data_IF_120784321704
#
_entry.id   IF_120784321704
#
_cell.length_a   1.000
_cell.length_b   1.000
_cell.length_c   1.000
_cell.angle_alpha   90.00
_cell.angle_beta   90.00
_cell.angle_gamma   90.00
#
_symmetry.space_group_name_H-M   'P 1'
#
loop_
_entity.id
_entity.type
_entity.pdbx_description
1 polymer ?
#
# COMPACT_ATOMS: atom_id res chain seq x y z
N UNK A 1 -38.58 -1.81 16.67
CA UNK A 1 -37.63 -2.02 15.63
C UNK A 1 -37.80 -0.94 14.81
N UNK A 2 -38.71 -0.63 13.90
CA UNK A 2 -38.66 0.26 12.28
C UNK A 2 -38.54 1.99 13.12
N UNK A 3 -38.55 2.28 14.20
CA UNK A 3 -38.38 3.38 14.63
C UNK A 3 -36.47 3.58 15.06
N UNK A 4 -36.01 2.61 15.79
CA UNK A 4 -34.60 2.80 15.39
C UNK A 4 -33.89 2.60 14.10
N UNK A 5 -34.41 1.73 13.15
CA UNK A 5 -34.15 1.66 11.74
C UNK A 5 -34.23 3.49 11.13
N UNK A 6 -35.62 3.66 11.31
CA UNK A 6 -36.06 5.40 11.08
C UNK A 6 -34.99 6.14 11.49
N UNK A 7 -34.30 5.97 13.01
CA UNK A 7 -33.65 7.03 13.81
C UNK A 7 -32.32 6.77 13.20
N UNK A 8 -31.46 5.60 12.73
CA UNK A 8 -30.58 5.46 12.01
C UNK A 8 -30.44 6.09 10.37
N UNK A 9 -31.71 5.96 9.69
CA UNK A 9 -31.65 6.68 8.66
C UNK A 9 -31.46 8.25 8.60
N UNK A 10 -32.71 8.80 10.00
CA UNK A 10 -32.55 9.96 9.88
C UNK A 10 -31.56 10.80 10.56
N UNK A 11 -30.83 10.22 11.18
CA UNK A 11 -29.66 10.95 11.55
C UNK A 11 -28.82 10.79 10.57
N UNK A 12 -28.49 11.95 9.77
CA UNK A 12 -27.57 11.91 8.52
C UNK A 12 -26.02 11.93 9.05
N UNK A 13 -25.78 11.69 10.29
CA UNK A 13 -24.47 10.90 10.94
C UNK A 13 -24.50 9.88 10.13
N UNK A 14 -23.47 9.89 9.45
CA UNK A 14 -21.47 9.30 9.47
C UNK A 14 -22.00 7.50 10.62
N UNK A 15 -22.84 7.10 10.60
CA UNK A 15 -22.55 5.36 10.99
C UNK A 15 -21.90 4.41 10.11
N UNK A 16 -20.65 4.48 10.98
CA UNK A 16 -18.95 4.04 10.60
C UNK A 16 -19.74 2.52 9.84
N UNK A 17 -19.86 2.32 9.10
CA UNK A 17 -20.12 1.24 7.70
C UNK A 17 -20.30 -0.17 9.13
N UNK A 18 -19.77 -0.44 10.03
CA UNK A 18 -19.74 -1.32 11.40
C UNK A 18 -21.62 -1.33 11.64
N UNK A 19 -22.13 0.09 11.89
CA UNK A 19 -23.33 0.32 12.76
C UNK A 19 -24.37 0.53 11.72
N UNK A 20 -24.30 0.39 10.33
CA UNK A 20 -25.33 0.09 9.64
C UNK A 20 -25.46 -1.36 8.83
N UNK A 21 -24.06 -2.35 9.36
CA UNK A 21 -23.97 -3.80 9.14
C UNK A 21 -24.92 -4.37 10.48
N UNK A 22 -24.44 -4.01 11.47
CA UNK A 22 -25.45 -4.31 12.32
C UNK A 22 -26.90 -4.07 12.33
N UNK A 23 -27.43 -2.81 12.14
CA UNK A 23 -28.63 -2.67 11.54
C UNK A 23 -29.59 -3.74 10.40
N UNK A 24 -28.71 -3.51 9.64
CA UNK A 24 -28.73 -4.91 8.51
C UNK A 24 -29.24 -6.24 8.88
N UNK A 25 -28.51 -6.57 10.03
CA UNK A 25 -28.22 -7.81 10.70
C UNK A 25 -29.90 -8.32 11.64
N UNK A 26 -30.61 -6.97 12.12
CA UNK A 26 -31.47 -6.99 13.36
C UNK A 26 -32.99 -7.22 11.91
N UNK A 27 -32.60 -6.49 10.66
CA UNK A 27 -34.19 -6.54 9.97
C UNK A 27 -33.97 -8.13 9.45
N UNK A 28 -35.42 -8.45 10.09
CA UNK A 28 -35.74 -10.15 9.71
C UNK A 28 -36.88 -9.82 8.84
N UNK A 29 -36.75 -10.04 7.57
CA UNK A 29 -37.48 -9.78 6.37
C UNK A 29 -38.39 -11.55 5.79
N UNK A 30 -37.40 -12.48 6.59
CA UNK A 30 -37.98 -13.57 6.34
C UNK A 30 -39.08 -13.75 7.12
N UNK A 31 -39.19 -13.42 8.48
CA UNK A 31 -40.23 -13.46 9.61
C UNK A 31 -41.77 -12.73 8.89
N UNK A 32 -41.08 -11.60 8.67
CA UNK A 32 -42.31 -10.25 7.49
C UNK A 32 -42.68 -11.41 6.43
N UNK A 33 -42.10 -11.47 5.76
CA UNK A 33 -42.60 -12.78 4.81
C UNK A 33 -43.62 -13.92 4.92
N UNK A 34 -43.07 -14.63 5.91
CA UNK A 34 -43.29 -15.70 6.96
C UNK A 34 -45.24 -15.26 7.27
N UNK A 35 -44.77 -13.96 8.11
CA UNK A 35 -46.36 -13.47 8.52
C UNK A 35 -47.46 -13.42 7.73
N UNK A 36 -46.75 -12.62 6.54
CA UNK A 36 -47.79 -12.47 5.05
C UNK A 36 -48.35 -13.88 4.69
N UNK A 37 -47.74 -14.86 4.25
CA UNK A 37 -47.83 -16.23 4.05
C UNK A 37 -48.82 -16.79 5.92
N UNK A 38 -48.88 -16.45 6.55
CA UNK A 38 -50.02 -16.87 7.74
C UNK A 38 -51.37 -16.19 7.99
N UNK A 39 -50.80 -14.55 7.49
CA UNK A 39 -52.06 -13.68 7.68
C UNK A 39 -53.13 -14.12 5.77
N UNK A 40 -52.80 -14.88 5.09
CA UNK A 40 -52.78 -15.32 3.69
C UNK A 40 -53.60 -16.55 3.80
N UNK A 41 -52.96 -17.83 4.84
CA UNK A 41 -53.11 -19.19 5.54
C UNK A 41 -54.80 -18.65 6.33
N UNK A 42 -54.96 -18.04 6.99
CA UNK A 42 -55.93 -17.31 7.93
C UNK A 42 -57.06 -17.09 7.04
N UNK A 43 -56.76 -16.41 6.18
CA UNK A 43 -57.90 -15.76 5.28
C UNK A 43 -58.33 -17.08 4.54
N UNK A 44 -57.69 -17.85 4.19
CA UNK A 44 -57.83 -19.05 3.43
C UNK A 44 -59.33 -19.98 3.90
N UNK A 45 -58.86 -20.20 5.45
CA UNK A 45 -59.87 -20.79 6.63
C UNK A 45 -61.49 -20.35 6.67
N UNK A 46 -61.04 -19.01 7.18
CA UNK A 46 -61.86 -18.25 6.91
C UNK A 46 -63.27 -18.16 6.12
N UNK A 47 -62.85 -18.37 4.80
CA UNK A 47 -63.26 -17.96 3.58
C UNK A 47 -64.16 -19.51 3.21
N UNK A 48 -63.73 -20.55 4.56
CA UNK A 48 -63.99 -21.97 3.98
C UNK A 48 -65.08 -22.17 5.05
N UNK A 49 -64.69 -21.88 6.60
CA UNK A 49 -65.68 -22.28 7.83
C UNK A 49 -65.56 -21.20 8.76
N UNK A 50 -65.29 -19.24 8.07
CA UNK A 50 -65.41 -18.63 8.84
C UNK A 50 -66.77 -17.37 8.87
N UNK A 51 -67.25 -16.61 9.43
CA UNK A 51 -68.48 -15.59 9.05
C UNK A 51 -67.97 -14.44 8.23
N UNK A 52 -68.77 -13.75 7.67
CA UNK A 52 -68.07 -12.58 6.53
C UNK A 52 -67.30 -11.19 7.34
N UNK A 53 -67.33 -11.48 8.91
CA UNK A 53 -66.83 -10.26 9.67
C UNK A 53 -65.08 -10.95 9.73
N UNK A 54 -65.22 -12.34 10.31
CA UNK A 54 -64.21 -13.18 9.80
C UNK A 54 -63.05 -13.02 8.72
N UNK A 55 -63.58 -12.76 7.69
CA UNK A 55 -62.45 -12.47 6.36
C UNK A 55 -62.43 -11.56 6.30
N UNK A 56 -63.78 -10.56 6.76
CA UNK A 56 -62.60 -8.96 6.96
C UNK A 56 -61.90 -8.96 7.63
N UNK A 57 -61.52 -9.21 8.95
CA UNK A 57 -60.64 -9.39 9.89
C UNK A 57 -59.54 -9.48 9.12
N UNK A 58 -59.13 -11.15 8.56
CA UNK A 58 -58.38 -11.46 8.32
C UNK A 58 -57.64 -10.69 6.71
N UNK A 59 -58.54 -9.96 6.62
CA UNK A 59 -58.32 -9.40 5.44
C UNK A 59 -57.33 -7.92 5.44
N UNK A 60 -57.87 -7.48 6.38
CA UNK A 60 -57.22 -6.08 7.18
C UNK A 60 -56.53 -6.84 7.66
N UNK A 61 -55.99 -8.01 8.12
CA UNK A 61 -54.94 -8.39 9.01
C UNK A 61 -53.34 -8.75 7.60
N UNK A 62 -53.97 -9.43 5.98
CA UNK A 62 -53.03 -9.52 5.23
C UNK A 62 -52.71 -7.81 4.77
N UNK A 63 -53.06 -6.81 4.92
CA UNK A 63 -52.69 -5.63 4.06
C UNK A 63 -51.99 -5.01 5.50
N UNK A 64 -52.33 -5.11 6.43
CA UNK A 64 -50.99 -4.70 7.72
C UNK A 64 -49.82 -5.53 7.46
N UNK A 65 -49.91 -7.04 7.63
CA UNK A 65 -48.48 -7.65 6.96
C UNK A 65 -47.82 -7.19 5.49
N UNK A 66 -48.72 -6.94 4.97
CA UNK A 66 -48.08 -6.25 4.02
C UNK A 66 -47.26 -5.54 3.78
N UNK A 67 -47.99 -4.42 4.58
CA UNK A 67 -47.57 -3.01 4.46
C UNK A 67 -45.89 -3.00 5.32
N UNK A 68 -46.25 -4.07 6.44
CA UNK A 68 -45.05 -4.27 7.65
C UNK A 68 -43.55 -4.71 6.57
N UNK A 69 -43.92 -6.15 5.98
CA UNK A 69 -43.23 -6.54 4.70
C UNK A 69 -42.80 -5.23 3.96
N UNK A 70 -43.44 -5.21 2.95
CA UNK A 70 -42.89 -3.47 2.45
C UNK A 70 -41.89 -2.74 3.15
N UNK A 71 -42.12 -2.27 4.16
CA UNK A 71 -41.60 -1.28 5.06
C UNK A 71 -40.00 -1.91 5.44
N UNK A 72 -39.94 -3.34 5.75
CA UNK A 72 -38.66 -4.02 6.16
C UNK A 72 -38.33 -3.82 4.68
N UNK A 73 -38.46 -4.41 3.46
CA UNK A 73 -37.71 -4.50 2.62
C UNK A 73 -37.05 -3.26 2.06
N UNK A 74 -37.77 -1.49 2.18
CA UNK A 74 -37.50 -0.66 1.75
C UNK A 74 -36.34 -0.04 2.48
N UNK A 75 -36.74 -0.31 3.95
CA UNK A 75 -35.68 -0.56 4.51
C UNK A 75 -34.19 -1.63 4.60
N UNK A 76 -34.29 -2.28 4.49
CA UNK A 76 -33.02 -3.34 3.83
C UNK A 76 -32.59 -2.39 2.48
N UNK A 77 -33.13 -2.03 1.65
CA UNK A 77 -32.53 -1.38 0.52
C UNK A 77 -31.87 -0.35 0.89
N UNK A 78 -32.82 0.76 1.63
CA UNK A 78 -32.13 2.46 1.74
C UNK A 78 -30.28 2.06 2.39
N UNK A 79 -30.32 0.96 3.95
CA UNK A 79 -30.03 0.32 4.60
C UNK A 79 -28.08 0.08 3.42
N UNK A 80 -28.41 -1.29 2.75
CA UNK A 80 -27.51 -1.41 1.69
C UNK A 80 -26.95 -0.65 1.27
N UNK A 81 -27.69 0.37 0.82
CA UNK A 81 -27.31 1.53 -0.64
C UNK A 81 -26.11 2.78 0.51
N UNK A 82 -26.60 2.93 1.53
CA UNK A 82 -25.92 3.66 2.68
C UNK A 82 -24.96 2.65 3.19
N UNK A 83 -24.44 1.93 3.77
CA UNK A 83 -23.37 0.95 3.88
C UNK A 83 -22.67 0.58 3.17
N UNK A 84 -22.77 0.79 1.31
CA UNK A 84 -22.17 0.76 0.20
C UNK A 84 -21.38 2.02 0.08
N UNK A 85 -22.08 3.58 0.34
CA UNK A 85 -21.51 4.72 0.77
C UNK A 85 -21.00 5.05 1.56
N UNK A 86 -20.88 4.28 2.75
CA UNK A 86 -20.12 4.46 3.87
C UNK A 86 -18.80 3.88 4.01
N UNK A 87 -18.62 2.78 3.33
CA UNK A 87 -17.54 1.46 2.77
C UNK A 87 -16.80 2.71 2.22
N UNK A 88 -16.91 3.05 0.96
CA UNK A 88 -16.21 3.50 0.01
C UNK A 88 -15.49 4.54 0.86
N UNK A 89 -16.46 5.33 1.29
CA UNK A 89 -15.93 6.85 2.15
C UNK A 89 -14.56 6.28 3.00
N UNK A 90 -14.99 5.82 4.31
CA UNK A 90 -14.24 4.78 5.04
C UNK A 90 -12.70 4.20 4.35
N UNK A 91 -12.89 3.59 2.78
CA UNK A 91 -11.61 3.49 2.43
C UNK A 91 -11.07 4.30 1.44
N UNK A 92 -12.14 5.21 1.07
CA UNK A 92 -11.05 6.61 0.84
C UNK A 92 -10.16 7.34 1.90
N UNK A 93 -10.99 7.59 2.84
CA UNK A 93 -10.45 7.94 3.80
C UNK A 93 -8.98 7.65 4.70
N UNK A 94 -8.77 6.07 4.65
CA UNK A 94 -8.06 4.80 4.86
C UNK A 94 -6.79 5.32 3.75
N UNK A 95 -7.03 5.27 2.56
CA UNK A 95 -6.28 5.23 1.89
C UNK A 95 -5.34 6.96 1.22
N UNK A 96 -6.34 7.39 1.86
CA UNK A 96 -5.88 9.52 1.67
C UNK A 96 -4.86 9.18 2.95
N UNK A 97 -5.23 8.99 4.01
CA UNK A 97 -4.02 8.92 5.29
C UNK A 97 -2.81 7.89 5.07
N UNK A 98 -2.99 6.95 4.27
CA UNK A 98 -1.68 5.96 3.77
C UNK A 98 -1.07 6.49 2.70
N UNK A 99 -1.44 7.43 1.81
CA UNK A 99 -0.84 8.00 0.56
C UNK A 99 -0.51 9.45 1.15
N UNK A 100 -1.00 10.26 2.37
CA UNK A 100 0.27 11.41 2.88
C UNK A 100 1.16 10.81 3.69
N UNK A 101 1.21 9.54 4.65
CA UNK A 101 2.06 8.93 5.18
C UNK A 101 3.13 8.88 4.30
N UNK A 102 2.99 8.52 3.09
CA UNK A 102 3.95 7.93 2.26
C UNK A 102 4.49 8.92 1.45
N UNK A 103 3.67 9.80 1.32
CA UNK A 103 3.86 11.01 0.71
C UNK A 103 5.14 11.76 1.31
N UNK A 104 4.85 12.24 2.92
CA UNK A 104 5.59 12.94 4.00
C UNK A 104 6.74 11.72 3.91
N UNK A 105 7.30 10.42 4.12
CA UNK A 105 8.15 9.94 4.00
C UNK A 105 9.27 10.10 2.64
N UNK A 106 8.78 10.23 1.59
CA UNK A 106 9.36 10.37 0.15
C UNK A 106 9.71 11.76 0.69
N UNK A 107 9.12 12.85 1.16
CA UNK A 107 9.28 14.03 1.21
C UNK A 107 10.98 14.18 2.17
N UNK A 108 10.56 13.55 3.24
CA UNK A 108 11.77 13.31 4.32
C UNK A 108 13.07 12.98 3.43
N UNK A 109 13.02 11.50 2.73
CA UNK A 109 14.08 11.27 2.15
C UNK A 109 14.88 11.70 1.40
N UNK A 110 14.02 12.74 0.26
CA UNK A 110 14.62 13.71 -0.65
C UNK A 110 15.23 15.27 -0.07
N UNK A 111 14.78 15.19 1.26
CA UNK A 111 15.46 16.37 1.80
C UNK A 111 16.39 15.97 2.68
N UNK A 112 16.81 14.68 2.91
CA UNK A 112 18.12 13.96 3.82
C UNK A 112 18.86 14.47 2.60
N UNK A 113 18.52 13.06 1.32
CA UNK A 113 19.57 13.49 -0.10
C UNK A 113 19.52 14.44 -0.48
N UNK A 114 18.77 15.77 -0.61
CA UNK A 114 19.49 17.05 -0.90
C UNK A 114 20.74 17.80 -0.03
N UNK A 115 20.52 17.47 1.26
CA UNK A 115 21.21 17.90 2.32
C UNK A 115 22.40 17.36 2.42
N UNK A 116 22.73 15.88 2.31
CA UNK A 116 23.72 14.54 2.19
C UNK A 116 24.41 14.60 0.96
N UNK A 117 24.09 14.72 -0.35
CA UNK A 117 24.63 14.12 -1.75
C UNK A 117 25.33 14.85 -1.87
N UNK A 118 25.53 16.53 -2.25
CA UNK A 118 26.44 17.34 -2.39
C UNK A 118 27.82 17.21 -1.89
N UNK A 119 27.40 17.38 0.13
CA UNK A 119 28.60 16.69 0.32
C UNK A 119 29.65 15.69 0.25
N UNK A 120 28.68 14.78 -0.16
CA UNK A 120 29.39 13.14 -0.10
C UNK A 120 30.21 13.59 -1.69
N UNK A 121 29.31 13.95 -2.56
CA UNK A 121 29.98 13.72 -3.91
C UNK A 121 30.78 15.03 -4.17
N UNK A 122 31.05 16.09 -3.09
CA UNK A 122 32.43 16.86 -3.03
C UNK A 122 33.45 15.89 -2.73
N UNK A 123 33.13 14.91 -1.93
CA UNK A 123 34.23 14.66 -1.17
C UNK A 123 34.73 13.10 -2.01
N UNK A 124 34.23 12.39 -2.49
CA UNK A 124 34.34 11.71 -3.50
C UNK A 124 34.94 12.21 -4.80
N UNK A 125 34.33 13.36 -5.22
CA UNK A 125 35.61 14.28 -6.12
C UNK A 125 36.76 14.11 -5.78
N UNK A 126 36.82 14.95 -4.76
CA UNK A 126 38.32 15.28 -4.16
C UNK A 126 39.12 14.35 -3.93
N UNK A 127 38.64 12.95 -3.62
CA UNK A 127 39.38 12.04 -3.43
C UNK A 127 39.82 11.57 -5.37
N UNK A 128 39.08 11.17 -5.85
CA UNK A 128 39.09 10.82 -7.66
C UNK A 128 40.37 11.80 -7.93
N UNK A 129 40.20 13.13 -7.81
CA UNK A 129 41.33 14.03 -8.41
C UNK A 129 42.65 13.90 -7.66
N UNK A 130 42.98 13.59 -6.12
CA UNK A 130 44.23 13.24 -5.69
C UNK A 130 44.57 11.55 -6.32
N UNK A 131 43.25 10.75 -6.32
CA UNK A 131 43.85 9.39 -6.93
C UNK A 131 44.80 9.71 -8.32
N UNK A 132 43.65 10.43 -8.99
CA UNK A 132 44.22 10.81 -10.70
C UNK A 132 45.82 11.48 -10.35
N UNK A 133 45.62 12.72 -9.84
CA UNK A 133 47.41 13.55 -9.41
C UNK A 133 48.43 12.07 -8.97
N UNK A 134 47.96 11.08 -8.25
CA UNK A 134 48.93 10.04 -7.22
C UNK A 134 49.37 8.91 -9.01
N UNK A 135 48.55 8.75 -9.42
CA UNK A 135 48.68 8.11 -10.27
C UNK A 135 49.74 8.37 -11.81
N UNK A 136 49.45 9.81 -11.87
CA UNK A 136 49.65 10.86 -12.55
C UNK A 136 51.74 10.32 -12.23
N UNK A 137 51.68 10.86 -11.32
CA UNK A 137 52.70 10.90 -10.25
C UNK A 137 53.61 9.39 -10.36
N UNK A 138 52.99 8.88 -10.15
CA UNK A 138 53.58 7.09 -10.20
C UNK A 138 53.96 6.50 -12.28
N UNK A 139 52.92 6.92 -12.71
CA UNK A 139 53.20 6.89 -14.36
C UNK A 139 54.95 7.54 -14.90
N UNK A 140 54.51 9.01 -14.03
CA UNK A 140 56.11 9.69 -14.47
C UNK A 140 57.41 9.38 -14.03
N UNK A 141 57.22 8.50 -12.78
CA UNK A 141 58.52 8.44 -12.19
C UNK A 141 58.75 6.81 -12.77
N UNK A 142 58.01 6.31 -12.99
CA UNK A 142 57.80 4.48 -13.86
C UNK A 142 58.66 4.88 -15.34
N UNK A 143 57.99 5.62 -16.10
CA UNK A 143 58.28 6.37 -17.01
C UNK A 143 60.01 6.65 -17.14
N UNK A 144 60.61 7.34 -16.09
CA UNK A 144 61.96 8.03 -16.02
C UNK A 144 62.74 6.47 -15.32
N UNK A 145 62.32 5.57 -14.72
CA UNK A 145 63.39 4.33 -14.78
C UNK A 145 63.10 3.77 -16.33
N UNK A 146 62.03 3.36 -16.74
CA UNK A 146 62.20 3.03 -18.25
C UNK A 146 63.11 3.22 -19.43
N UNK A 147 62.67 4.98 -18.79
CA UNK A 147 63.96 5.94 -19.71
C UNK A 147 65.81 6.22 -19.69
N UNK A 148 65.70 5.73 -18.13
CA UNK A 148 67.35 5.34 -17.68
C UNK A 148 67.61 4.14 -17.63
N UNK A 149 66.66 3.16 -18.18
CA UNK A 149 67.51 1.81 -18.46
C UNK A 149 67.34 1.13 -17.12
N UNK A 150 66.43 1.63 -15.79
CA UNK A 150 67.13 0.70 -14.67
C UNK A 150 66.27 -0.09 -14.66
N UNK A 151 66.56 -1.18 -14.32
CA UNK A 151 65.66 -2.40 -14.06
C UNK A 151 66.07 -2.40 -12.33
N UNK A 152 64.45 -2.01 -11.98
CA UNK A 152 64.24 -1.85 -10.92
C UNK A 152 62.44 -2.23 -10.75
N UNK A 153 61.94 -2.53 -9.56
CA UNK A 153 60.51 -2.76 -9.77
C UNK A 153 59.46 -1.15 -9.62
N UNK A 154 59.05 -1.60 -10.43
CA UNK A 154 57.92 -0.29 -10.91
C UNK A 154 56.92 0.00 -9.59
N UNK A 155 56.24 1.36 -9.50
CA UNK A 155 55.53 1.33 -8.33
C UNK A 155 54.34 1.44 -8.87
N UNK A 156 53.77 0.44 -8.42
CA UNK A 156 52.22 -0.44 -8.07
C UNK A 156 51.10 1.21 -8.92
N UNK A 157 50.81 1.40 -9.99
CA UNK A 157 49.30 2.16 -9.41
C UNK A 157 48.43 1.99 -8.88
N UNK A 158 47.85 3.19 -8.62
CA UNK A 158 46.99 3.52 -7.11
C UNK A 158 45.60 2.90 -6.95
N UNK A 159 44.58 2.52 -7.74
CA UNK A 159 43.57 1.74 -7.53
C UNK A 159 44.02 0.40 -7.60
N UNK A 160 44.99 -0.19 -7.61
CA UNK A 160 45.09 -1.73 -6.71
C UNK A 160 45.52 -1.55 -5.38
N UNK A 161 46.25 -0.80 -5.02
CA UNK A 161 46.50 -0.50 -3.80
C UNK A 161 45.61 -0.53 -2.63
N UNK A 162 44.01 -0.16 -3.14
CA UNK A 162 43.02 0.42 -2.67
C UNK A 162 41.88 -0.65 -2.56
N UNK A 163 42.23 -1.61 -3.60
CA UNK A 163 41.46 -2.54 -4.27
C UNK A 163 42.20 -4.04 -4.64
N UNK A 164 42.23 -4.65 -3.85
CA UNK A 164 43.15 -6.20 -4.23
C UNK A 164 42.35 -6.94 -4.73
N UNK A 165 41.42 -7.07 -5.47
CA UNK A 165 40.33 -7.64 -5.89
C UNK A 165 40.91 -7.10 -7.88
N UNK A 166 41.56 -5.88 -8.00
CA UNK A 166 41.54 -5.58 -9.30
C UNK A 166 43.19 -5.81 -9.95
N UNK A 167 43.64 -6.86 -9.02
CA UNK A 167 44.84 -7.18 -9.12
C UNK A 167 45.14 -8.86 -10.68
N UNK A 168 43.87 -9.16 -10.75
CA UNK A 168 43.94 -9.90 -12.00
C UNK A 168 43.84 -8.86 -13.10
N UNK A 169 44.90 -9.33 -13.86
CA UNK A 169 45.58 -8.00 -15.04
C UNK A 169 44.44 -8.68 -16.40
N UNK A 170 44.03 -9.63 -16.14
CA UNK A 170 42.50 -9.99 -17.27
C UNK A 170 41.00 -8.75 -17.12
N UNK A 171 41.29 -8.22 -16.19
CA UNK A 171 40.02 -7.33 -15.47
C UNK A 171 40.43 -5.85 -15.62
N UNK A 172 41.77 -5.48 -15.40
CA UNK A 172 42.13 -4.38 -14.89
C UNK A 172 41.76 -3.00 -16.05
N UNK A 173 40.98 -3.21 -16.70
CA UNK A 173 40.82 -1.84 -18.20
C UNK A 173 39.39 -2.04 -17.49
N UNK A 174 38.27 -3.04 -17.36
CA UNK A 174 36.94 -2.97 -16.87
C UNK A 174 36.61 -2.33 -15.81
N UNK A 175 37.56 -3.05 -14.46
CA UNK A 175 37.52 -2.21 -13.38
C UNK A 175 37.89 -0.76 -13.00
N UNK A 176 38.64 -0.14 -13.44
CA UNK A 176 39.10 1.54 -13.09
C UNK A 176 38.08 2.17 -12.17
N UNK A 177 38.36 2.66 -11.25
CA UNK A 177 37.50 3.59 -10.09
C UNK A 177 36.95 4.68 -10.92
N UNK A 178 37.08 5.10 -12.34
CA UNK A 178 36.25 6.04 -12.89
C UNK A 178 35.07 5.39 -12.97
N UNK A 179 34.86 4.20 -13.76
CA UNK A 179 34.14 4.07 -14.69
C UNK A 179 32.97 3.00 -13.50
N UNK A 180 32.76 2.74 -12.22
CA UNK A 180 31.99 1.75 -11.96
C UNK A 180 31.64 2.73 -10.32
N UNK A 181 31.93 4.07 -10.46
CA UNK A 181 30.79 4.71 -9.00
C UNK A 181 29.77 4.50 -9.05
N UNK A 182 29.23 3.37 -9.24
CA UNK A 182 28.24 3.04 -7.81
C UNK A 182 29.11 2.34 -6.60
N UNK A 183 28.59 3.05 -5.63
CA UNK A 183 29.48 2.22 -4.18
C UNK A 183 29.31 1.07 -3.93
N UNK A 184 30.81 0.82 -4.13
CA UNK A 184 31.29 -0.54 -4.34
C UNK A 184 31.12 -1.31 -2.48
N UNK A 185 30.76 -2.35 -2.72
CA UNK A 185 31.09 -3.31 -1.25
C UNK A 185 32.41 -2.91 -1.09
N UNK A 186 32.57 -2.47 0.52
CA UNK A 186 33.98 -2.60 1.08
C UNK A 186 33.58 -3.23 2.40
N UNK A 187 34.80 -3.32 3.39
CA UNK A 187 34.63 -4.03 4.74
C UNK A 187 33.75 -3.44 5.59
N UNK A 188 32.76 -3.80 5.56
CA UNK A 188 31.52 -2.82 6.75
C UNK A 188 30.61 -2.46 5.95
N UNK A 189 30.56 -2.50 4.67
CA UNK A 189 29.17 -1.45 4.05
C UNK A 189 28.88 -1.88 2.75
N UNK A 190 28.02 -2.41 2.90
CA UNK A 190 27.45 -3.31 1.25
C UNK A 190 27.65 -2.36 0.38
N UNK A 191 27.78 -2.64 -1.14
CA UNK A 191 27.75 -1.52 -1.86
C UNK A 191 26.14 -1.77 -2.73
N UNK A 192 26.10 -0.18 -3.13
CA UNK A 192 24.62 -0.05 -3.57
C UNK A 192 24.28 -0.98 -4.64
N UNK A 193 22.97 -1.47 -5.12
CA UNK A 193 22.50 -2.39 -6.24
C UNK A 193 23.05 -3.60 -5.94
N UNK A 194 23.96 -4.42 -5.14
CA UNK A 194 23.86 -5.44 -5.38
C UNK A 194 23.25 -6.99 -4.56
N UNK A 195 22.19 -5.88 -3.82
CA UNK A 195 21.66 -7.32 -3.05
C UNK A 195 19.87 -7.45 -2.79
N UNK A 196 19.56 -6.35 -3.88
CA UNK A 196 17.84 -6.04 -3.06
C UNK A 196 17.20 -7.18 -4.80
N UNK A 197 18.37 -7.25 -5.51
CA UNK A 197 17.81 -8.24 -6.62
C UNK A 197 17.74 -9.60 -6.76
N UNK A 198 18.35 -9.92 -5.24
CA UNK A 198 18.30 -11.35 -4.89
C UNK A 198 17.21 -11.51 -3.67
N UNK A 199 16.63 -10.88 -3.54
CA UNK A 199 15.27 -11.20 -2.68
C UNK A 199 13.88 -10.93 -3.30
N UNK A 200 13.89 -10.37 -4.50
CA UNK A 200 12.68 -10.78 -5.18
C UNK A 200 12.08 -11.92 -5.85
N UNK A 201 12.82 -12.67 -5.62
CA UNK A 201 12.82 -14.30 -6.47
C UNK A 201 12.82 -15.25 -5.34
N UNK A 202 12.69 -15.25 -3.93
CA UNK A 202 12.79 -15.98 -3.37
C UNK A 202 11.21 -16.44 -2.79
#
# INVERSE_FOLDING_TARGET
MLDRIRKLIAADSAGKAAALRAALSELDVDAADAAVADAEAARRAALLEGSDAEVVKAEEHIASAKRDRDRMMAARDELERRLAEAELREHEEAWGRERQAVEAEADEAARQLLAVYPQAARRIISVLQRVTEAQAKVEAFNRKLINAQRPGPFVQDVEPRAWKEVQDWRNGERYRAAVITSLRWSDGQPGYGRGEHLRMFS
#
